data_IF_856743899693
#
_entry.id   IF_856743899693
#
_cell.length_a   1.000
_cell.length_b   1.000
_cell.length_c   1.000
_cell.angle_alpha   90.00
_cell.angle_beta   90.00
_cell.angle_gamma   90.00
#
_symmetry.space_group_name_H-M   'P 1'
#
loop_
_entity.id
_entity.type
_entity.pdbx_description
1 polymer ?
#
# COMPACT_ATOMS: atom_id res chain seq x y z
N UNK A 1 -11.99 32.31 29.80
CA UNK A 1 -13.20 32.23 28.61
C UNK A 1 -13.02 31.54 27.27
N UNK A 2 -13.28 30.46 27.20
CA UNK A 2 -13.08 29.45 26.38
C UNK A 2 -13.91 30.14 24.78
N UNK A 3 -12.77 30.62 23.94
CA UNK A 3 -13.27 31.37 22.68
C UNK A 3 -14.77 30.73 22.30
N UNK A 4 -15.87 31.76 21.93
CA UNK A 4 -16.50 31.16 20.95
C UNK A 4 -16.19 30.48 19.47
N UNK A 5 -16.45 29.30 19.63
CA UNK A 5 -16.51 28.46 18.46
C UNK A 5 -16.50 29.23 16.84
N UNK A 6 -17.71 29.90 16.89
CA UNK A 6 -17.10 31.36 16.04
C UNK A 6 -16.19 31.96 15.66
N UNK A 7 -15.93 32.63 16.92
CA UNK A 7 -14.53 33.48 16.49
C UNK A 7 -13.09 32.57 16.02
N UNK A 8 -13.16 31.52 16.85
CA UNK A 8 -12.23 30.62 15.93
C UNK A 8 -12.09 30.12 14.89
N UNK A 9 -13.58 29.98 14.34
CA UNK A 9 -13.91 29.62 12.97
C UNK A 9 -13.69 31.01 12.09
N UNK A 10 -13.71 32.04 12.27
CA UNK A 10 -13.27 32.82 11.39
C UNK A 10 -11.73 33.35 11.62
N UNK A 11 -11.31 33.30 12.59
CA UNK A 11 -9.83 32.76 12.50
C UNK A 11 -8.77 32.06 11.41
N UNK A 12 -9.59 31.01 12.27
CA UNK A 12 -9.41 29.78 11.32
C UNK A 12 -9.55 30.31 9.17
N UNK A 13 -10.38 30.90 8.64
CA UNK A 13 -10.53 31.43 7.74
C UNK A 13 -9.70 32.52 7.08
N UNK A 14 -9.27 33.21 7.77
CA UNK A 14 -8.38 34.32 7.66
C UNK A 14 -6.33 34.61 8.43
N UNK A 15 -6.38 33.22 9.19
CA UNK A 15 -4.62 32.65 9.03
C UNK A 15 -4.50 31.77 8.96
N UNK A 16 -3.21 31.72 8.64
CA UNK A 16 -2.37 30.06 8.32
C UNK A 16 -2.30 29.50 9.86
N UNK A 17 -3.05 28.28 9.48
CA UNK A 17 -3.52 27.13 10.21
C UNK A 17 -2.26 26.91 11.55
N UNK A 18 -1.43 26.68 10.87
CA UNK A 18 -0.05 26.56 11.40
C UNK A 18 0.58 27.49 12.29
N UNK A 19 0.14 28.93 12.42
CA UNK A 19 0.18 30.15 13.33
C UNK A 19 -0.71 29.86 14.52
N UNK A 20 -1.91 29.32 14.36
CA UNK A 20 -3.21 28.96 15.32
C UNK A 20 -3.14 28.03 15.88
N UNK A 21 -2.15 26.48 16.17
CA UNK A 21 -2.43 25.80 16.42
C UNK A 21 -2.85 25.80 17.68
N UNK A 22 -2.40 26.47 18.86
CA UNK A 22 -3.14 26.32 20.26
C UNK A 22 -4.56 26.78 20.26
N UNK A 23 -4.97 28.09 19.29
CA UNK A 23 -6.58 28.20 19.28
C UNK A 23 -7.31 27.51 18.65
N UNK A 24 -6.50 26.21 17.17
CA UNK A 24 -7.59 25.31 17.18
C UNK A 24 -7.23 23.79 18.21
N UNK A 25 -6.14 23.95 18.74
CA UNK A 25 -6.83 22.77 20.23
C UNK A 25 -7.42 23.33 21.48
N UNK A 26 -7.42 24.73 21.69
CA UNK A 26 -8.34 25.31 22.53
C UNK A 26 -9.97 24.74 21.77
N UNK A 27 -10.48 25.09 20.73
CA UNK A 27 -11.37 25.06 20.22
C UNK A 27 -12.42 23.80 20.46
N UNK A 28 -10.90 22.82 20.15
CA UNK A 28 -11.47 21.41 20.36
C UNK A 28 -11.15 20.59 21.60
N UNK A 29 -11.18 21.30 22.65
CA UNK A 29 -10.48 21.20 23.92
C UNK A 29 -11.51 20.51 25.18
N UNK A 30 -12.74 20.55 24.28
CA UNK A 30 -14.22 20.18 24.82
C UNK A 30 -14.96 19.33 23.73
N UNK A 31 -15.88 18.76 24.23
CA UNK A 31 -17.23 17.93 23.25
C UNK A 31 -17.62 19.08 22.76
N UNK A 32 -17.53 19.53 21.38
CA UNK A 32 -18.39 19.76 20.38
C UNK A 32 -19.99 19.58 20.01
N UNK A 33 -20.60 21.01 20.45
CA UNK A 33 -22.07 20.56 20.43
C UNK A 33 -22.43 19.92 18.66
N UNK A 34 -23.69 19.18 18.75
CA UNK A 34 -24.22 19.53 17.63
C UNK A 34 -25.02 20.36 16.81
N UNK A 35 -24.76 21.65 17.23
CA UNK A 35 -25.33 22.70 16.87
C UNK A 35 -23.81 23.46 16.08
N UNK A 36 -22.47 23.25 16.38
CA UNK A 36 -21.52 23.39 15.49
C UNK A 36 -21.11 22.43 14.56
N UNK A 37 -21.58 20.91 14.66
CA UNK A 37 -21.26 20.14 13.44
C UNK A 37 -22.42 20.84 12.22
N UNK A 38 -23.31 20.92 12.71
CA UNK A 38 -24.81 21.11 11.54
C UNK A 38 -24.15 22.67 11.51
N UNK A 39 -23.39 23.78 11.59
CA UNK A 39 -23.07 24.98 11.02
C UNK A 39 -21.86 25.33 10.71
N UNK A 40 -21.18 24.24 10.70
CA UNK A 40 -20.12 24.69 10.55
C UNK A 40 -18.59 23.36 9.98
N UNK A 41 -17.50 23.28 9.04
CA UNK A 41 -17.49 22.40 8.90
C UNK A 41 -16.27 21.80 9.01
N UNK A 42 -16.16 20.85 10.25
CA UNK A 42 -15.34 20.55 10.99
C UNK A 42 -14.34 19.54 11.01
N UNK A 43 -15.15 18.53 9.44
CA UNK A 43 -14.17 17.53 8.87
C UNK A 43 -13.04 18.52 8.14
N UNK A 44 -13.60 19.60 7.87
CA UNK A 44 -12.24 19.87 6.91
C UNK A 44 -11.02 20.96 7.76
N UNK A 45 -11.66 21.46 8.55
CA UNK A 45 -10.49 22.10 10.12
C UNK A 45 -10.09 20.93 10.20
N UNK A 46 -10.03 19.97 10.72
CA UNK A 46 -9.45 18.68 11.33
C UNK A 46 -8.45 18.03 10.19
N UNK A 47 -8.82 18.18 8.85
CA UNK A 47 -8.22 17.45 7.59
C UNK A 47 -7.09 18.47 6.97
N UNK A 48 -7.37 20.13 7.27
CA UNK A 48 -6.20 21.30 6.87
C UNK A 48 -5.55 21.45 8.22
N UNK A 49 -5.68 21.14 9.58
CA UNK A 49 -4.75 21.32 10.62
C UNK A 49 -3.96 19.82 10.20
N UNK A 50 -4.16 18.92 10.00
CA UNK A 50 -3.08 17.35 9.74
C UNK A 50 -2.19 18.18 8.36
N UNK A 51 -2.84 18.54 7.43
CA UNK A 51 -2.03 18.49 5.89
C UNK A 51 -1.33 19.83 6.07
N UNK A 52 -1.53 20.59 6.57
CA UNK A 52 -0.62 21.98 7.03
C UNK A 52 0.27 21.77 8.10
N UNK A 53 0.32 21.20 9.14
CA UNK A 53 1.12 20.71 9.73
C UNK A 53 2.08 19.35 9.66
N UNK A 54 1.46 19.07 8.07
CA UNK A 54 2.53 17.51 7.61
C UNK A 54 3.66 18.66 7.01
N UNK A 55 3.23 19.63 5.83
CA UNK A 55 3.69 20.03 5.20
C UNK A 55 5.07 20.78 5.91
N UNK A 56 4.16 21.59 7.48
CA UNK A 56 5.49 22.22 7.90
C UNK A 56 6.21 21.15 9.02
N UNK A 57 6.20 19.68 8.78
CA UNK A 57 7.09 19.19 9.81
C UNK A 57 6.68 18.67 11.29
N UNK A 58 5.76 19.97 11.45
CA UNK A 58 5.18 19.97 13.04
C UNK A 58 4.27 18.57 13.36
N UNK A 59 4.87 17.64 13.36
CA UNK A 59 4.04 16.19 13.69
C UNK A 59 3.91 15.67 15.43
N UNK A 60 4.65 16.33 16.37
CA UNK A 60 4.02 16.26 17.66
C UNK A 60 2.58 17.29 17.63
N UNK A 61 2.44 18.42 16.72
CA UNK A 61 1.27 18.87 16.58
C UNK A 61 0.01 18.43 16.22
N UNK A 62 0.26 17.57 15.27
CA UNK A 62 -0.31 16.62 15.00
C UNK A 62 -1.07 15.06 15.88
N UNK A 63 -0.39 15.16 16.28
CA UNK A 63 -0.06 14.00 17.01
C UNK A 63 -1.17 14.00 18.96
N UNK A 64 -0.76 15.74 19.03
CA UNK A 64 -1.44 15.87 20.35
C UNK A 64 -2.77 16.00 19.75
N UNK A 65 -3.08 17.17 18.53
CA UNK A 65 -4.45 16.79 18.34
C UNK A 65 -5.02 15.48 17.66
N UNK A 66 -4.43 14.78 17.22
CA UNK A 66 -5.18 13.31 17.21
C UNK A 66 -5.34 12.92 18.74
N UNK A 67 -4.85 13.06 20.06
CA UNK A 67 -5.01 12.42 20.91
C UNK A 67 -6.40 13.37 21.34
N UNK A 68 -6.52 14.74 21.05
CA UNK A 68 -7.74 15.53 21.50
C UNK A 68 -8.83 15.13 20.80
N UNK A 69 -8.71 14.75 19.40
CA UNK A 69 -9.68 14.14 19.16
C UNK A 69 -10.37 13.33 19.21
N UNK A 70 -10.24 12.44 19.73
CA UNK A 70 -10.02 10.64 20.69
C UNK A 70 -10.19 11.05 21.72
N UNK A 71 -9.97 11.73 22.41
CA UNK A 71 -10.34 12.40 24.08
C UNK A 71 -11.68 12.83 24.17
N UNK A 72 -12.01 14.02 23.48
CA UNK A 72 -12.47 14.89 23.03
C UNK A 72 -14.35 15.20 22.30
N UNK A 73 -13.39 14.51 21.34
CA UNK A 73 -14.55 14.84 20.13
C UNK A 73 -14.63 13.01 19.23
N UNK A 74 -15.05 12.43 19.63
CA UNK A 74 -14.85 10.95 19.20
C UNK A 74 -15.74 10.76 17.83
N UNK A 75 -16.68 11.56 17.42
CA UNK A 75 -17.53 11.42 15.83
C UNK A 75 -16.42 11.37 14.80
N UNK A 76 -15.81 12.75 14.84
CA UNK A 76 -14.88 13.78 14.17
C UNK A 76 -13.26 12.86 14.33
N UNK A 77 -12.96 12.33 15.18
CA UNK A 77 -11.39 11.30 15.19
C UNK A 77 -11.93 9.98 14.29
N UNK A 78 -13.45 9.22 14.71
CA UNK A 78 -13.72 8.21 13.98
C UNK A 78 -13.59 8.48 12.45
N UNK A 79 -14.48 9.55 12.18
CA UNK A 79 -14.07 10.10 10.39
C UNK A 79 -12.94 10.42 10.08
N UNK A 80 -11.75 10.89 10.54
CA UNK A 80 -10.90 11.27 10.08
C UNK A 80 -9.29 10.07 10.13
N UNK A 81 -9.40 9.69 11.74
CA UNK A 81 -8.34 8.84 12.18
C UNK A 81 -7.31 8.06 11.17
N UNK A 82 -8.08 7.80 10.14
CA UNK A 82 -7.16 6.99 8.99
C UNK A 82 -6.07 8.31 8.83
N UNK A 83 -6.11 9.09 7.90
CA UNK A 83 -5.28 10.08 7.86
C UNK A 83 -4.45 10.51 8.26
N UNK A 84 -5.24 10.96 9.93
CA UNK A 84 -3.98 10.94 10.67
C UNK A 84 -3.00 10.08 10.98
N UNK A 85 -3.31 8.83 11.04
CA UNK A 85 -2.91 7.55 11.35
C UNK A 85 -1.59 6.97 10.19
N UNK A 86 -1.99 7.60 8.86
CA UNK A 86 -1.38 7.10 7.76
C UNK A 86 0.13 8.33 7.90
N UNK A 87 -0.44 9.58 7.88
CA UNK A 87 0.80 10.45 8.21
C UNK A 87 1.59 10.15 9.22
N UNK A 88 1.36 9.99 10.61
CA UNK A 88 2.09 9.38 11.82
C UNK A 88 2.60 8.08 11.81
N UNK A 89 2.19 7.05 10.87
CA UNK A 89 2.68 6.13 10.38
C UNK A 89 4.15 6.01 9.82
N UNK A 90 3.79 7.34 8.85
CA UNK A 90 5.50 7.16 8.02
C UNK A 90 6.16 7.78 9.02
N UNK A 91 6.12 9.17 9.74
CA UNK A 91 6.72 9.50 10.29
C UNK A 91 7.69 8.79 11.10
N UNK A 92 6.56 8.28 12.11
CA UNK A 92 7.05 6.78 13.39
C UNK A 92 8.16 6.26 12.84
N UNK A 93 7.84 5.53 11.73
CA UNK A 93 8.45 4.05 11.05
C UNK A 93 9.63 4.88 10.48
N UNK A 94 9.94 6.18 9.72
CA UNK A 94 10.92 6.64 9.48
C UNK A 94 12.09 6.75 10.69
N UNK A 95 11.18 7.12 11.73
CA UNK A 95 12.10 7.80 12.81
C UNK A 95 12.71 6.05 13.67
N UNK A 96 11.74 5.39 13.44
CA UNK A 96 12.27 4.19 14.36
C UNK A 96 11.13 3.85 15.66
N UNK A 97 10.48 4.76 16.02
CA UNK A 97 9.64 4.92 17.16
C UNK A 97 8.36 3.93 17.31
N UNK A 98 9.13 2.45 17.32
CA UNK A 98 8.21 1.30 17.91
C UNK A 98 7.49 1.33 18.14
N UNK A 99 6.69 1.83 19.36
CA UNK A 99 5.84 2.00 20.67
C UNK A 99 4.85 2.85 20.09
N UNK A 100 5.08 4.41 19.04
CA UNK A 100 3.87 4.82 18.45
C UNK A 100 3.08 3.94 17.32
N UNK A 101 4.19 3.06 16.24
CA UNK A 101 3.61 2.20 15.47
C UNK A 101 2.72 1.29 15.53
N UNK A 102 2.98 0.57 17.01
CA UNK A 102 2.14 -0.36 17.46
C UNK A 102 0.89 0.33 17.86
N UNK A 103 1.04 1.43 18.70
CA UNK A 103 -0.01 2.15 19.26
C UNK A 103 -1.04 2.32 17.69
N UNK A 104 -0.67 3.27 16.60
CA UNK A 104 -1.80 3.57 15.52
C UNK A 104 -2.28 2.12 15.24
N UNK A 105 -1.47 1.36 15.07
CA UNK A 105 -1.57 -0.22 14.64
C UNK A 105 -3.19 -0.82 15.52
N UNK A 106 -2.92 -0.81 17.08
CA UNK A 106 -3.81 -1.19 17.75
C UNK A 106 -5.28 -0.15 17.65
N UNK A 107 -5.02 0.80 17.08
CA UNK A 107 -6.30 1.60 16.99
C UNK A 107 -6.77 1.21 16.07
N UNK A 108 -6.24 0.75 14.64
CA UNK A 108 -7.25 -0.08 13.58
C UNK A 108 -7.76 -1.05 13.94
N UNK A 109 -7.19 -1.73 14.82
CA UNK A 109 -7.96 -3.16 15.91
C UNK A 109 -8.92 -2.64 16.34
N UNK A 110 -8.75 -1.74 17.39
CA UNK A 110 -9.96 -1.28 18.53
C UNK A 110 -11.14 -0.94 17.69
N UNK A 111 -10.99 -0.06 16.66
CA UNK A 111 -11.89 0.84 15.67
C UNK A 111 -12.25 0.87 14.79
N UNK A 112 -11.46 -0.01 13.91
CA UNK A 112 -11.56 -0.84 12.87
C UNK A 112 -11.36 0.16 11.55
N UNK A 113 -11.50 -0.24 10.12
CA UNK A 113 -11.57 1.17 8.97
C UNK A 113 -12.72 1.89 8.70
N UNK A 114 -12.14 2.93 8.15
CA UNK A 114 -13.45 3.68 7.39
C UNK A 114 -13.31 3.37 5.77
N UNK A 115 -11.60 4.00 5.44
CA UNK A 115 -11.61 3.91 3.90
C UNK A 115 -10.42 3.30 3.92
N UNK A 116 -10.75 1.92 2.72
CA UNK A 116 -9.91 0.95 2.88
C UNK A 116 -8.63 1.13 1.87
N UNK A 117 -8.37 2.43 1.36
CA UNK A 117 -7.36 2.51 0.30
C UNK A 117 -5.92 3.27 1.20
N UNK A 118 -6.72 3.91 2.54
CA UNK A 118 -5.82 4.47 3.37
C UNK A 118 -5.50 3.32 4.12
N UNK A 119 -6.28 2.62 4.92
CA UNK A 119 -6.23 1.25 5.27
C UNK A 119 -4.72 0.43 4.84
N UNK A 120 -4.92 0.50 3.31
CA UNK A 120 -3.51 -0.48 2.68
C UNK A 120 -2.54 0.60 2.68
N UNK A 121 -2.88 1.76 2.46
CA UNK A 121 -1.05 2.47 3.05
C UNK A 121 -0.91 2.18 3.94
N UNK A 122 -1.59 2.29 4.92
CA UNK A 122 -1.20 1.78 5.77
C UNK A 122 -0.40 0.88 6.62
N UNK A 123 -1.04 -0.29 5.92
CA UNK A 123 -0.68 -1.48 5.83
C UNK A 123 0.77 -1.64 4.95
N UNK A 124 0.47 -1.44 3.99
CA UNK A 124 2.44 -1.02 2.69
C UNK A 124 3.45 -0.52 4.07
N UNK A 125 3.23 0.54 4.57
CA UNK A 125 3.96 1.05 5.60
C UNK A 125 4.65 -0.08 6.61
N UNK A 126 4.02 -0.69 7.40
CA UNK A 126 3.68 -1.79 8.40
C UNK A 126 4.63 -2.29 8.01
N UNK A 127 3.92 -3.33 6.67
CA UNK A 127 4.64 -4.17 6.20
C UNK A 127 6.29 -3.77 5.44
N UNK A 128 6.74 -2.72 4.83
CA UNK A 128 7.94 -2.29 4.63
C UNK A 128 8.51 -2.79 5.92
N UNK A 129 8.62 -1.53 6.89
CA UNK A 129 9.46 -1.30 8.15
C UNK A 129 8.82 -2.43 8.62
N UNK A 130 9.02 -3.82 8.87
CA UNK A 130 8.71 -5.45 9.15
C UNK A 130 7.46 -5.31 10.19
N UNK A 131 6.44 -4.76 10.25
CA UNK A 131 5.45 -4.76 11.12
C UNK A 131 4.83 -5.86 11.34
N UNK A 132 5.37 -7.20 10.48
CA UNK A 132 4.76 -8.54 9.99
C UNK A 132 3.71 -9.31 10.82
N UNK A 133 3.95 -9.42 12.30
CA UNK A 133 2.81 -9.94 13.14
C UNK A 133 2.00 -9.22 13.19
N UNK A 134 1.35 -7.86 13.38
CA UNK A 134 0.75 -7.00 13.57
C UNK A 134 0.05 -6.67 12.08
N UNK A 135 0.61 -6.44 11.29
CA UNK A 135 -0.34 -7.27 10.23
C UNK A 135 -0.96 -8.07 9.76
N UNK A 136 -0.27 -9.02 10.25
CA UNK A 136 -0.90 -10.40 10.31
C UNK A 136 -1.94 -10.50 11.27
N UNK A 137 -2.11 -10.06 12.45
CA UNK A 137 -3.36 -9.71 13.13
C UNK A 137 -4.56 -8.73 12.62
N UNK A 138 -4.26 -7.91 12.35
CA UNK A 138 -4.91 -6.91 11.50
C UNK A 138 -5.57 -7.56 10.11
N UNK A 139 -5.18 -7.92 9.68
CA UNK A 139 -5.82 -8.83 8.31
C UNK A 139 -6.60 -9.80 9.08
N UNK A 140 -5.78 -11.00 9.89
CA UNK A 140 -7.03 -11.84 10.75
C UNK A 140 -8.34 -10.77 11.39
N UNK A 141 -8.01 -9.57 11.88
CA UNK A 141 -9.07 -9.02 13.07
C UNK A 141 -10.64 -8.19 11.88
N UNK A 142 -10.03 -8.10 10.78
CA UNK A 142 -10.59 -7.36 9.07
C UNK A 142 -11.00 -7.83 8.08
N UNK A 143 -10.48 -8.82 8.05
CA UNK A 143 -10.71 -9.99 6.74
C UNK A 143 -12.14 -10.14 6.44
N UNK A 144 -13.05 -10.28 7.40
CA UNK A 144 -14.65 -10.73 7.34
C UNK A 144 -15.73 -9.56 7.06
N UNK A 145 -14.89 -8.59 7.70
CA UNK A 145 -15.23 -6.85 7.42
C UNK A 145 -15.42 -6.66 6.01
N UNK A 146 -14.35 -6.64 5.77
CA UNK A 146 -14.07 -6.25 3.76
C UNK A 146 -14.47 -6.77 2.87
N UNK A 147 -14.53 -8.74 3.55
CA UNK A 147 -15.29 -9.04 2.73
C UNK A 147 -16.40 -8.66 2.41
N UNK A 148 -17.44 -8.52 3.32
CA UNK A 148 -18.75 -8.45 3.62
C UNK A 148 -19.13 -7.03 3.40
N UNK A 149 -18.20 -6.05 3.23
CA UNK A 149 -18.31 -4.61 2.87
C UNK A 149 -18.96 -3.81 1.93
N UNK A 150 -20.19 -3.58 1.25
CA UNK A 150 -21.19 -3.90 0.23
C UNK A 150 -20.67 -2.47 -0.52
N UNK A 151 -20.21 -1.63 0.52
CA UNK A 151 -19.40 -0.28 -0.69
C UNK A 151 -17.98 -0.44 -1.40
N UNK A 152 -17.26 -1.38 -0.73
CA UNK A 152 -15.97 -1.79 -1.78
C UNK A 152 -16.40 -2.23 -2.71
N UNK A 153 -15.26 -2.42 -3.81
CA UNK A 153 -15.48 -3.12 -5.28
C UNK A 153 -15.31 -4.49 -4.89
N UNK A 154 -15.40 -4.98 -5.80
CA UNK A 154 -16.22 -6.47 -5.82
C UNK A 154 -14.16 -7.26 -6.38
N UNK A 155 -13.69 -7.91 -5.17
CA UNK A 155 -12.25 -8.35 -4.97
C UNK A 155 -11.12 -7.20 -4.50
N UNK A 156 -11.54 -6.13 -3.45
CA UNK A 156 -10.79 -5.67 -2.45
C UNK A 156 -10.11 -6.68 -1.00
N UNK A 157 -10.70 -7.82 -1.09
CA UNK A 157 -9.84 -9.01 -0.52
C UNK A 157 -8.83 -9.35 -0.77
N UNK A 158 -8.45 -9.36 -2.21
CA UNK A 158 -7.62 -10.19 -3.06
C UNK A 158 -6.18 -9.65 -1.89
N UNK A 159 -5.89 -8.06 -1.61
CA UNK A 159 -4.60 -7.81 -1.22
C UNK A 159 -4.21 -8.62 0.02
N UNK A 160 -5.57 -8.53 1.09
CA UNK A 160 -5.48 -9.68 1.89
C UNK A 160 -4.90 -10.47 2.17
N UNK A 161 -5.68 -11.42 1.00
CA UNK A 161 -5.15 -12.71 1.24
C UNK A 161 -4.02 -13.01 0.09
N UNK A 162 -3.86 -11.87 -0.30
CA UNK A 162 -1.53 -12.31 -1.06
C UNK A 162 -0.99 -11.84 0.22
N UNK A 163 -1.03 -10.95 1.15
CA UNK A 163 0.00 -10.62 1.94
C UNK A 163 -0.62 -11.88 3.07
N UNK A 164 -1.55 -12.54 3.52
CA UNK A 164 -1.89 -13.52 4.44
C UNK A 164 -1.28 -15.00 3.98
N UNK A 165 -1.76 -14.85 2.37
CA UNK A 165 -0.37 -16.05 1.74
C UNK A 165 1.07 -16.05 2.33
N UNK A 166 1.31 -14.56 1.80
CA UNK A 166 3.13 -14.45 1.86
C UNK A 166 3.81 -14.96 3.00
N UNK A 167 2.40 -14.17 4.43
CA UNK A 167 3.11 -14.28 5.78
C UNK A 167 2.97 -16.25 5.86
N UNK A 168 1.89 -16.53 5.53
CA UNK A 168 1.76 -18.18 6.08
C UNK A 168 2.76 -19.15 5.17
N UNK A 169 3.26 -18.94 3.96
CA UNK A 169 4.08 -18.82 3.39
C UNK A 169 5.82 -18.84 3.71
N UNK A 170 6.08 -18.26 4.67
CA UNK A 170 6.91 -17.80 5.43
C UNK A 170 6.92 -18.57 6.56
N UNK A 171 5.90 -18.82 7.30
CA UNK A 171 5.60 -19.41 8.75
C UNK A 171 5.63 -21.07 8.17
N UNK A 172 5.95 -21.02 7.05
CA UNK A 172 6.17 -22.85 6.33
C UNK A 172 7.06 -22.93 6.09
N UNK A 173 7.74 -22.03 5.68
CA UNK A 173 9.74 -22.09 5.30
C UNK A 173 10.39 -22.09 6.60
N UNK A 174 9.86 -21.79 7.54
CA UNK A 174 10.51 -21.17 8.86
C UNK A 174 10.10 -22.86 9.64
N UNK A 175 9.08 -23.45 9.52
CA UNK A 175 8.58 -24.26 9.88
C UNK A 175 9.61 -25.63 9.48
N UNK A 176 9.29 -25.71 8.22
CA UNK A 176 10.42 -26.88 7.26
C UNK A 176 12.20 -26.73 7.59
N UNK A 177 12.80 -25.71 8.03
CA UNK A 177 13.79 -25.51 8.66
C UNK A 177 13.91 -26.50 9.89
N UNK A 178 13.36 -26.38 10.39
CA UNK A 178 12.51 -27.14 11.95
C UNK A 178 12.58 -28.62 11.75
N UNK A 179 11.73 -29.25 10.59
CA UNK A 179 11.89 -30.58 10.55
C UNK A 179 11.61 -31.08 9.12
N UNK A 180 12.64 -32.36 8.73
CA UNK A 180 12.37 -33.17 7.82
C UNK A 180 12.39 -32.59 6.54
N UNK A 181 13.27 -33.26 5.09
CA UNK A 181 13.14 -32.51 3.99
C UNK A 181 11.70 -31.83 3.56
N UNK A 182 10.38 -32.48 3.95
CA UNK A 182 9.11 -32.59 3.47
C UNK A 182 7.87 -31.15 4.04
N UNK A 183 7.21 -30.57 3.34
CA UNK A 183 6.72 -29.90 3.81
C UNK A 183 5.17 -30.08 4.36
N UNK A 184 5.36 -29.83 5.63
CA UNK A 184 3.38 -29.95 6.11
C UNK A 184 2.53 -29.20 5.97
N UNK A 185 1.67 -29.10 4.56
CA UNK A 185 1.22 -28.21 3.91
C UNK A 185 -0.62 -28.29 4.97
N UNK A 186 -0.38 -28.68 5.82
CA UNK A 186 -2.19 -29.45 6.53
C UNK A 186 -2.44 -27.52 6.83
N UNK A 187 -1.43 -27.14 8.01
CA UNK A 187 -1.48 -26.15 8.73
C UNK A 187 -2.10 -24.79 7.81
N UNK A 188 -1.09 -24.69 6.60
CA UNK A 188 -1.02 -23.86 5.64
C UNK A 188 -2.82 -23.78 5.18
N UNK A 189 -2.73 -24.87 4.73
CA UNK A 189 -4.47 -25.18 3.73
C UNK A 189 -5.50 -25.15 4.42
N UNK A 190 -5.63 -25.04 5.48
CA UNK A 190 -6.36 -24.84 6.85
C UNK A 190 -6.75 -23.21 7.25
N UNK A 191 -5.17 -22.25 7.24
CA UNK A 191 -5.59 -21.40 7.69
C UNK A 191 -6.05 -20.70 6.36
N UNK A 192 -5.68 -20.68 5.47
CA UNK A 192 -5.66 -19.84 3.79
C UNK A 192 -7.13 -20.32 3.42
N UNK A 193 -7.76 -21.47 3.72
CA UNK A 193 -9.67 -21.46 3.59
C UNK A 193 -10.20 -20.74 3.85
N UNK A 194 -9.67 -20.15 5.01
CA UNK A 194 -10.47 -18.98 5.92
C UNK A 194 -10.55 -17.63 5.09
N UNK A 195 -10.05 -17.17 3.49
CA UNK A 195 -9.21 -16.40 3.49
C UNK A 195 -9.22 -16.41 1.59
N UNK A 196 -10.58 -17.22 1.24
CA UNK A 196 -11.28 -17.57 0.17
C UNK A 196 -9.64 -18.07 -1.35
N UNK A 197 -8.66 -18.78 -0.23
CA UNK A 197 -7.88 -19.08 -1.50
C UNK A 197 -8.25 -20.75 -1.62
N UNK A 198 -8.01 -21.14 -3.02
CA UNK A 198 -7.69 -22.53 -2.84
C UNK A 198 -6.32 -22.85 -3.59
N UNK A 199 -5.22 -23.66 -3.08
CA UNK A 199 -4.05 -24.08 -3.46
C UNK A 199 -4.40 -25.12 -4.39
N UNK A 200 -4.23 -24.73 -5.68
CA UNK A 200 -4.39 -25.66 -6.70
C UNK A 200 -3.25 -26.44 -6.85
N UNK A 201 -2.86 -27.92 -7.24
CA UNK A 201 -1.95 -29.16 -7.09
C UNK A 201 -0.63 -28.49 -7.97
N UNK A 202 -1.24 -27.48 -8.92
CA UNK A 202 -0.12 -27.19 -9.61
C UNK A 202 1.05 -26.28 -9.41
N UNK A 203 -0.17 -25.77 -8.31
CA UNK A 203 0.91 -23.71 -8.11
C UNK A 203 1.44 -24.62 -6.57
N UNK A 204 0.82 -25.55 -5.66
CA UNK A 204 1.76 -26.50 -4.66
C UNK A 204 2.86 -26.96 -5.36
N UNK A 205 3.12 -27.50 -6.37
CA UNK A 205 4.16 -28.04 -6.65
C UNK A 205 5.10 -27.24 -7.39
N UNK A 206 4.81 -25.98 -7.85
CA UNK A 206 5.72 -24.80 -8.21
C UNK A 206 6.31 -24.47 -6.73
N UNK A 207 5.34 -24.08 -6.03
CA UNK A 207 5.88 -23.84 -4.40
C UNK A 207 6.94 -24.37 -3.67
N UNK A 208 6.20 -26.08 -3.66
CA UNK A 208 7.37 -27.25 -3.22
C UNK A 208 8.79 -26.99 -4.10
N UNK A 209 8.38 -26.79 -5.14
CA UNK A 209 10.24 -26.78 -6.09
C UNK A 209 10.93 -25.40 -5.66
N UNK A 210 10.40 -24.36 -5.52
CA UNK A 210 11.08 -23.26 -5.05
C UNK A 210 11.68 -23.08 -4.22
N UNK A 211 10.86 -23.49 -2.60
CA UNK A 211 10.93 -23.36 -1.31
C UNK A 211 11.83 -24.63 -1.23
N UNK A 212 11.83 -25.60 -1.68
CA UNK A 212 12.85 -26.80 -1.22
C UNK A 212 14.32 -26.64 -2.53
N UNK A 213 14.28 -25.80 -3.03
CA UNK A 213 15.41 -26.02 -3.90
C UNK A 213 16.44 -25.39 -3.11
N UNK A 214 17.49 -25.91 -3.34
CA UNK A 214 19.08 -26.13 -2.90
C UNK A 214 20.09 -26.47 -3.86
N UNK A 215 19.84 -26.24 -5.05
CA UNK A 215 21.06 -26.28 -6.45
C UNK A 215 21.51 -25.11 -6.19
N UNK A 216 22.99 -24.80 -6.93
CA UNK A 216 23.36 -23.87 -7.16
C UNK A 216 23.16 -23.32 -8.78
N UNK A 217 22.48 -24.24 -9.71
CA UNK A 217 22.26 -24.02 -11.34
C UNK A 217 20.93 -23.56 -11.42
N UNK A 218 20.23 -22.60 -11.13
CA UNK A 218 18.57 -21.97 -11.85
C UNK A 218 18.94 -22.77 -12.83
N UNK A 219 19.67 -22.42 -13.86
CA UNK A 219 19.60 -22.58 -14.71
C UNK A 219 18.84 -23.73 -15.81
N UNK A 220 19.86 -24.79 -15.65
CA UNK A 220 19.48 -26.27 -15.92
C UNK A 220 18.06 -26.81 -14.75
N UNK A 221 18.16 -26.12 -13.75
CA UNK A 221 17.21 -26.68 -12.86
C UNK A 221 15.78 -26.26 -13.30
N UNK A 222 15.72 -25.09 -13.43
CA UNK A 222 14.44 -24.58 -13.92
C UNK A 222 14.14 -23.99 -15.41
N UNK A 223 15.09 -23.36 -15.81
CA UNK A 223 14.86 -22.41 -17.14
C UNK A 223 15.19 -23.35 -18.70
N UNK A 224 15.54 -25.03 -18.45
CA UNK A 224 16.07 -25.53 -19.71
C UNK A 224 14.54 -25.94 -20.49
N UNK A 225 13.19 -25.47 -20.36
CA UNK A 225 12.08 -25.74 -20.82
C UNK A 225 11.58 -24.42 -21.01
N UNK A 226 12.05 -22.86 -20.89
CA UNK A 226 11.45 -21.33 -21.12
C UNK A 226 11.09 -21.54 -22.55
N UNK A 227 10.30 -21.24 -22.92
CA UNK A 227 8.77 -20.30 -21.98
C UNK A 227 8.12 -21.31 -22.02
N UNK A 228 8.05 -23.15 -22.73
CA UNK A 228 6.50 -23.77 -22.57
C UNK A 228 6.18 -23.51 -21.25
N UNK A 229 6.65 -23.94 -20.07
CA UNK A 229 6.28 -24.06 -18.85
C UNK A 229 6.51 -22.61 -18.21
N UNK A 230 6.63 -21.41 -18.89
CA UNK A 230 6.68 -20.15 -18.02
C UNK A 230 6.41 -19.64 -16.86
N UNK A 231 5.12 -20.37 -16.25
CA UNK A 231 4.34 -19.48 -14.89
C UNK A 231 5.07 -20.49 -13.88
N UNK A 232 4.92 -21.88 -14.30
CA UNK A 232 5.70 -22.61 -12.82
C UNK A 232 6.66 -22.20 -12.78
N UNK A 233 7.61 -22.04 -13.77
CA UNK A 233 8.78 -21.41 -13.70
C UNK A 233 8.99 -20.49 -12.92
N UNK A 234 8.72 -19.26 -13.47
CA UNK A 234 8.48 -18.15 -12.23
C UNK A 234 8.08 -17.87 -11.46
N UNK A 235 7.09 -18.87 -10.53
CA UNK A 235 6.54 -18.77 -9.81
C UNK A 235 7.44 -19.77 -8.68
N UNK A 236 7.96 -20.74 -9.06
CA UNK A 236 9.32 -21.68 -8.86
C UNK A 236 10.66 -20.46 -8.26
N UNK A 237 11.28 -20.01 -9.25
CA UNK A 237 12.01 -18.58 -9.17
C UNK A 237 11.66 -17.55 -8.22
N UNK A 238 10.31 -17.16 -8.17
CA UNK A 238 9.93 -16.11 -6.99
C UNK A 238 10.55 -16.73 -5.48
N UNK A 239 10.02 -17.55 -5.19
CA UNK A 239 10.08 -18.85 -3.87
C UNK A 239 12.00 -18.79 -3.86
N UNK A 240 12.64 -19.19 -4.72
CA UNK A 240 13.93 -18.89 -4.59
C UNK A 240 14.49 -17.73 -4.67
N UNK A 241 14.24 -16.65 -5.36
CA UNK A 241 14.30 -14.75 -4.60
C UNK A 241 13.88 -14.53 -3.56
N UNK A 242 13.16 -15.23 -2.48
CA UNK A 242 11.98 -14.58 -1.97
C UNK A 242 12.78 -15.05 -0.33
N UNK A 243 13.30 -16.17 -0.58
CA UNK A 243 14.34 -16.79 -0.06
C UNK A 243 15.91 -16.67 0.09
N UNK A 244 16.07 -15.99 -0.78
CA UNK A 244 17.55 -15.20 -0.99
C UNK A 244 17.31 -13.89 -0.57
N UNK A 245 16.45 -12.92 -0.86
CA UNK A 245 16.60 -11.90 -0.09
C UNK A 245 16.20 -11.78 1.21
N UNK A 246 15.62 -12.93 1.87
CA UNK A 246 15.08 -13.10 3.23
C UNK A 246 16.02 -13.34 4.24
N UNK A 247 17.06 -13.86 3.62
CA UNK A 247 18.61 -13.82 4.36
C UNK A 247 18.94 -12.37 4.74
N UNK A 248 18.64 -11.40 4.11
CA UNK A 248 18.96 -10.35 3.81
C UNK A 248 18.06 -9.41 4.79
N UNK A 249 17.03 -9.91 5.67
CA UNK A 249 16.28 -9.41 7.01
C UNK A 249 15.02 -9.16 5.70
N UNK A 250 14.55 -9.68 4.70
CA UNK A 250 13.38 -8.85 3.94
C UNK A 250 12.25 -10.16 4.26
N UNK A 251 11.12 -9.25 4.58
CA UNK A 251 10.06 -10.81 4.87
C UNK A 251 9.09 -11.42 3.43
N UNK A 252 8.47 -12.50 3.39
CA UNK A 252 8.42 -13.06 2.13
C UNK A 252 7.40 -12.22 1.68
N UNK A 253 6.21 -11.30 2.47
CA UNK A 253 5.55 -11.08 1.70
C UNK A 253 5.83 -9.38 1.02
N UNK A 254 7.12 -8.72 1.62
CA UNK A 254 7.39 -7.60 0.80
C UNK A 254 8.40 -8.30 -0.63
N UNK A 255 9.40 -8.92 -0.35
CA UNK A 255 9.57 -10.00 -1.57
C UNK A 255 9.04 -10.21 -2.74
N UNK A 256 7.56 -10.67 -1.70
CA UNK A 256 6.94 -11.27 -3.20
C UNK A 256 5.65 -9.59 -4.01
N UNK A 257 5.96 -8.68 -3.12
CA UNK A 257 5.39 -7.67 -4.02
C UNK A 257 6.39 -6.94 -4.71
N UNK A 258 7.45 -7.02 -4.63
CA UNK A 258 8.58 -6.92 -5.28
C UNK A 258 8.69 -7.48 -6.73
N UNK A 259 9.00 -9.22 -6.99
CA UNK A 259 8.56 -9.86 -7.62
C UNK A 259 7.65 -9.55 -8.15
N UNK A 260 6.33 -9.58 -7.69
CA UNK A 260 5.02 -10.07 -8.33
C UNK A 260 4.93 -8.69 -9.83
N UNK A 261 5.22 -6.99 -8.96
CA UNK A 261 5.42 -5.95 -9.93
C UNK A 261 6.90 -5.99 -10.74
N UNK A 262 7.68 -6.86 -10.71
CA UNK A 262 8.61 -7.00 -11.41
C UNK A 262 8.53 -8.10 -13.19
N UNK A 263 7.66 -8.89 -12.36
CA UNK A 263 6.81 -10.30 -13.47
C UNK A 263 6.17 -9.15 -14.14
N UNK A 264 5.52 -8.20 -13.56
CA UNK A 264 4.56 -7.65 -14.52
C UNK A 264 5.07 -6.82 -15.42
N UNK A 265 6.07 -6.31 -15.21
CA UNK A 265 6.94 -5.38 -16.18
C UNK A 265 7.86 -6.47 -17.35
N UNK A 266 7.87 -7.84 -16.63
CA UNK A 266 8.71 -8.46 -17.75
C UNK A 266 7.87 -9.26 -18.51
N UNK A 267 6.80 -9.49 -18.22
CA UNK A 267 5.61 -10.26 -19.25
C UNK A 267 5.55 -9.26 -20.29
N UNK A 268 5.37 -7.96 -20.45
CA UNK A 268 5.69 -7.24 -21.43
C UNK A 268 6.65 -6.72 -21.79
N UNK A 269 7.77 -7.52 -21.77
CA UNK A 269 8.95 -7.67 -22.63
C UNK A 269 8.66 -8.37 -24.19
N UNK A 270 7.45 -9.53 -24.09
CA UNK A 270 7.09 -10.19 -25.05
C UNK A 270 8.49 -11.43 -25.59
N UNK A 271 9.38 -11.30 -24.96
CA UNK A 271 10.42 -11.93 -25.28
C UNK A 271 10.17 -13.93 -24.63
N UNK A 272 11.32 -14.45 -25.94
CA UNK A 272 10.97 -15.57 -25.95
C UNK A 272 12.09 -16.75 -25.20
N UNK A 273 13.00 -15.75 -24.95
CA UNK A 273 14.12 -16.36 -24.33
C UNK A 273 14.11 -15.58 -22.96
N UNK A 274 14.91 -16.71 -22.16
CA UNK A 274 14.60 -16.09 -20.50
C UNK A 274 16.04 -14.88 -20.48
N UNK A 275 16.89 -14.71 -21.05
CA UNK A 275 17.94 -13.69 -20.94
C UNK A 275 17.38 -12.28 -21.24
N UNK A 276 17.03 -12.26 -22.02
CA UNK A 276 16.16 -10.98 -22.93
C UNK A 276 15.20 -10.76 -21.81
N UNK A 277 14.12 -11.62 -21.20
CA UNK A 277 12.83 -11.98 -20.33
C UNK A 277 13.07 -10.92 -19.31
N UNK A 278 14.48 -11.21 -18.48
CA UNK A 278 14.65 -10.70 -17.29
C UNK A 278 15.67 -8.92 -17.41
N UNK A 279 15.79 -8.62 -18.86
CA UNK A 279 16.06 -7.46 -18.59
C UNK A 279 15.47 -6.12 -18.64
N UNK A 280 16.02 -4.94 -17.86
CA UNK A 280 15.41 -3.57 -17.78
C UNK A 280 16.06 -2.70 -19.29
N UNK A 281 15.20 -1.85 -19.64
CA UNK A 281 15.28 -1.05 -20.08
C UNK A 281 14.99 0.29 -19.55
N UNK A 282 16.09 0.98 -19.54
CA UNK A 282 15.58 2.25 -18.86
C UNK A 282 14.51 3.36 -18.75
N UNK A 283 13.90 3.39 -20.09
CA UNK A 283 13.00 4.18 -20.06
C UNK A 283 11.27 3.95 -20.14
N UNK A 284 11.23 2.75 -20.05
CA UNK A 284 10.27 1.93 -19.80
C UNK A 284 10.40 1.32 -18.91
N UNK A 285 11.56 1.21 -18.02
CA UNK A 285 11.30 0.90 -16.91
C UNK A 285 10.87 1.89 -15.66
N UNK A 286 11.36 2.97 -16.22
CA UNK A 286 11.01 4.58 -15.14
C UNK A 286 9.39 4.40 -15.62
N UNK A 287 8.90 4.88 -16.84
CA UNK A 287 7.49 4.86 -17.13
C UNK A 287 6.79 3.24 -16.35
N UNK A 288 7.07 2.51 -16.13
CA UNK A 288 6.63 1.18 -15.47
C UNK A 288 6.39 1.71 -14.02
N UNK A 289 7.20 1.79 -13.01
CA UNK A 289 7.94 2.47 -12.10
C UNK A 289 6.85 3.72 -11.78
N UNK A 290 6.34 4.93 -12.55
CA UNK A 290 5.73 5.67 -12.38
C UNK A 290 4.02 5.69 -12.54
N UNK A 291 4.00 4.51 -13.38
CA UNK A 291 2.51 3.67 -13.08
C UNK A 291 1.96 2.96 -11.66
N UNK A 292 3.42 2.57 -11.29
CA UNK A 292 2.67 2.05 -9.98
C UNK A 292 2.96 3.10 -8.73
N UNK A 293 3.24 4.82 -9.11
CA UNK A 293 3.07 5.71 -7.98
C UNK A 293 1.50 6.30 -7.83
N UNK A 294 0.45 5.63 -8.46
CA UNK A 294 -1.14 5.96 -8.72
C UNK A 294 -0.96 7.20 -9.17
N UNK A 295 -2.14 7.59 -9.47
CA UNK A 295 -2.48 8.76 -9.81
C UNK A 295 -3.30 9.88 -9.44
N UNK A 296 -4.43 9.17 -8.30
CA UNK A 296 -5.48 10.04 -7.33
C UNK A 296 -4.19 9.70 -5.78
N UNK A 297 -4.16 8.37 -4.66
CA UNK A 297 -3.55 8.46 -3.96
C UNK A 297 -1.90 7.72 -4.11
N UNK A 298 -0.94 8.40 -3.64
CA UNK A 298 0.14 8.64 -3.44
C UNK A 298 0.93 6.83 -3.11
N UNK A 299 1.34 6.87 -4.15
CA UNK A 299 2.18 5.02 -3.77
C UNK A 299 3.35 5.22 -4.18
N UNK A 300 4.28 6.28 -3.69
CA UNK A 300 5.46 6.51 -4.46
C UNK A 300 6.58 5.83 -3.66
N UNK A 301 5.73 5.29 -2.37
CA UNK A 301 6.71 4.07 -1.45
C UNK A 301 6.73 2.53 -2.40
N UNK A 302 5.60 2.59 -3.21
CA UNK A 302 5.53 1.18 -3.99
C UNK A 302 7.03 1.48 -4.65
N UNK A 303 7.04 2.72 -5.62
CA UNK A 303 7.96 2.92 -6.24
C UNK A 303 9.31 2.34 -6.07
N UNK A 304 9.55 2.70 -5.00
CA UNK A 304 10.91 2.43 -3.79
C UNK A 304 11.04 1.75 -3.54
N UNK A 305 9.85 0.92 -3.13
CA UNK A 305 10.23 -0.73 -3.07
C UNK A 305 10.58 -1.81 -4.06
N UNK A 306 9.89 -0.92 -5.17
CA UNK A 306 10.19 -2.08 -6.42
C UNK A 306 11.70 -1.78 -6.76
N UNK A 307 11.68 0.04 -7.07
CA UNK A 307 13.39 0.37 -7.08
C UNK A 307 14.38 -0.63 -6.61
N UNK A 308 14.14 -0.13 -5.62
CA UNK A 308 15.58 -0.76 -4.55
C UNK A 308 15.34 -2.45 -4.54
N UNK A 309 14.35 -2.98 -4.89
CA UNK A 309 14.29 -4.64 -4.56
C UNK A 309 14.98 -4.46 -5.65
N UNK A 310 14.60 -3.82 -7.37
CA UNK A 310 15.33 -4.53 -8.49
C UNK A 310 16.64 -4.47 -8.09
N UNK A 311 17.71 -4.26 -7.48
CA UNK A 311 18.69 -4.09 -7.34
C UNK A 311 19.17 -5.21 -6.62
N UNK A 312 18.55 -5.87 -6.25
CA UNK A 312 18.87 -7.15 -5.38
C UNK A 312 18.09 -8.59 -6.11
N UNK A 313 17.05 -8.35 -6.60
CA UNK A 313 16.43 -9.15 -7.92
C UNK A 313 17.56 -9.20 -8.99
N UNK A 314 18.63 -8.38 -9.69
CA UNK A 314 19.66 -8.19 -10.14
C UNK A 314 20.90 -8.78 -9.74
N UNK A 315 21.09 -8.29 -8.50
CA UNK A 315 22.23 -9.60 -7.89
C UNK A 315 21.93 -10.84 -7.34
N UNK A 316 20.64 -11.18 -7.71
CA UNK A 316 20.03 -12.84 -7.20
C UNK A 316 20.32 -13.10 -8.58
N UNK A 317 20.14 -12.61 -9.79
CA UNK A 317 20.22 -12.88 -11.60
C UNK A 317 21.82 -13.57 -11.41
N UNK A 318 22.51 -12.82 -11.01
CA UNK A 318 23.88 -12.61 -10.74
C UNK A 318 24.43 -14.07 -10.24
N UNK A 319 24.01 -13.83 -8.92
CA UNK A 319 24.45 -15.14 -7.63
C UNK A 319 24.01 -16.19 -8.44
N UNK A 320 22.47 -16.63 -8.70
CA UNK A 320 22.56 -18.06 -9.77
C UNK A 320 22.97 -18.02 -11.18
N UNK A 321 24.02 -17.26 -12.01
CA UNK A 321 24.46 -17.47 -12.68
C UNK A 321 23.32 -17.22 -14.37
N UNK A 322 21.98 -16.83 -14.11
CA UNK A 322 21.70 -16.07 -14.82
C UNK A 322 22.20 -14.91 -15.73
N UNK A 323 22.86 -14.06 -14.73
CA UNK A 323 23.63 -12.81 -15.28
C UNK A 323 24.75 -13.43 -15.41
N UNK A 324 25.24 -12.83 -16.58
CA UNK A 324 26.84 -13.04 -16.79
C UNK A 324 27.64 -11.72 -16.22
N UNK A 325 28.64 -11.30 -15.93
CA UNK A 325 29.08 -10.00 -14.97
C UNK A 325 29.05 -8.85 -16.26
N UNK A 326 29.21 -8.53 -17.29
CA UNK A 326 29.16 -8.26 -18.18
C UNK A 326 27.56 -7.44 -18.29
N UNK A 327 26.26 -8.48 -18.44
CA UNK A 327 25.11 -8.36 -18.31
C UNK A 327 24.82 -7.34 -16.67
N UNK A 328 25.06 -8.21 -15.93
CA UNK A 328 24.95 -7.79 -14.61
C UNK A 328 25.41 -6.19 -14.25
N UNK A 329 26.84 -5.47 -14.71
CA UNK A 329 27.39 -4.53 -14.87
C UNK A 329 26.35 -3.29 -15.25
N UNK A 330 25.99 -3.72 -16.32
CA UNK A 330 24.66 -2.71 -17.42
C UNK A 330 23.41 -2.49 -16.64
N UNK A 331 23.11 -3.71 -16.09
CA UNK A 331 21.31 -4.26 -15.27
C UNK A 331 21.67 -3.19 -14.40
N UNK A 332 22.32 -3.14 -13.43
CA UNK A 332 22.91 -2.45 -12.35
C UNK A 332 23.30 -0.98 -12.23
N UNK A 333 23.82 -0.77 -13.69
CA UNK A 333 23.85 0.93 -14.36
C UNK A 333 22.39 1.47 -14.50
N UNK A 334 21.89 0.45 -15.20
CA UNK A 334 20.12 0.86 -15.99
C UNK A 334 19.40 1.31 -14.26
N UNK A 335 19.48 0.37 -13.60
CA UNK A 335 18.89 0.17 -12.05
C UNK A 335 19.58 1.73 -11.10
N UNK A 336 20.86 2.17 -10.87
CA UNK A 336 21.34 3.19 -10.76
C UNK A 336 20.90 4.70 -11.48
N UNK A 337 21.01 4.72 -12.57
CA UNK A 337 20.53 5.53 -13.43
C UNK A 337 19.00 5.73 -13.21
N UNK A 338 17.92 5.12 -13.02
CA UNK A 338 16.54 5.70 -12.84
C UNK A 338 16.44 5.69 -10.71
N UNK A 339 17.44 5.13 -10.01
CA UNK A 339 17.57 5.68 -8.52
C UNK A 339 17.97 7.18 -8.19
N UNK A 340 18.89 7.73 -9.23
CA UNK A 340 19.18 9.15 -9.24
C UNK A 340 18.45 9.66 -9.86
N UNK A 341 17.88 9.69 -11.20
CA UNK A 341 16.31 10.13 -11.33
C UNK A 341 15.46 10.14 -10.41
N UNK A 342 15.18 9.36 -9.38
CA UNK A 342 13.91 9.29 -8.45
C UNK A 342 14.07 10.05 -7.16
N UNK A 343 15.56 9.90 -7.03
CA UNK A 343 16.05 10.96 -5.95
C UNK A 343 16.34 12.44 -6.14
N UNK A 344 16.04 12.66 -7.60
CA UNK A 344 16.23 14.07 -7.85
C UNK A 344 14.88 14.52 -7.56
N UNK A 345 13.97 13.60 -8.50
CA UNK A 345 12.08 14.11 -8.15
C UNK A 345 11.83 14.34 -7.41
N UNK A 346 12.17 13.36 -6.09
CA UNK A 346 11.42 13.24 -4.86
C UNK A 346 12.09 13.78 -3.30
N UNK A 347 13.54 14.80 -3.79
CA UNK A 347 14.22 14.98 -3.13
C UNK A 347 13.58 15.10 -1.70
N UNK A 348 12.47 15.57 -1.49
CA UNK A 348 12.50 16.62 -0.09
C UNK A 348 11.10 15.26 0.87
N UNK A 349 11.05 14.18 -0.04
CA UNK A 349 10.15 12.97 0.31
C UNK A 349 11.41 11.72 0.38
N UNK A 350 12.20 11.69 0.75
CA UNK A 350 12.76 10.65 0.62
C UNK A 350 13.21 9.46 1.93
N UNK A 351 12.48 10.78 3.00
CA UNK A 351 12.70 10.41 4.07
C UNK A 351 12.21 9.56 4.80
N UNK A 352 10.42 9.51 3.81
CA UNK A 352 9.33 8.33 4.44
C UNK A 352 10.02 7.31 3.60
N UNK A 353 11.03 6.94 2.85
CA UNK A 353 10.79 5.69 2.19
C UNK A 353 11.81 4.96 2.56
N UNK A 354 12.77 5.51 3.59
CA UNK A 354 13.77 4.99 4.16
C UNK A 354 13.90 3.58 4.86
N UNK A 355 13.12 2.81 4.69
CA UNK A 355 12.48 1.35 4.92
C UNK A 355 13.69 0.58 4.00
N UNK A 356 13.19 0.60 2.61
CA UNK A 356 14.57 -0.08 1.48
C UNK A 356 16.14 0.09 2.17
N UNK A 357 16.32 0.75 3.16
CA UNK A 357 17.62 0.58 3.85
C UNK A 357 17.84 -0.64 4.98
N UNK A 358 16.37 -0.96 5.25
CA UNK A 358 16.57 -1.63 6.49
C UNK A 358 16.92 -3.43 6.08
N UNK A 359 17.39 -3.27 4.80
CA UNK A 359 17.82 -4.61 4.44
C UNK A 359 19.01 -4.64 4.22
N UNK A 360 20.31 -5.98 4.47
CA UNK A 360 21.52 -6.03 4.71
C UNK A 360 22.03 -6.14 2.69
N UNK A 361 22.80 -5.28 3.01
CA UNK A 361 23.20 -5.80 1.39
C UNK A 361 24.54 -6.89 1.04
N UNK A 362 24.01 -7.27 -0.19
CA UNK A 362 24.00 -8.56 -0.27
C UNK A 362 26.05 -8.62 -0.55
N UNK A 363 25.91 -7.36 -0.95
CA UNK A 363 27.77 -7.34 -1.33
C UNK A 363 28.42 -5.77 -1.04
N UNK A 364 29.56 -5.72 -0.88
CA UNK A 364 30.43 -4.40 -0.72
C UNK A 364 29.82 -3.28 -1.36
N UNK A 365 29.11 -3.50 -2.75
CA UNK A 365 29.36 -1.87 -3.66
C UNK A 365 28.10 -1.76 -3.21
N UNK A 366 26.60 -2.54 -2.87
CA UNK A 366 25.27 -2.43 -2.64
C UNK A 366 25.24 -1.96 -1.15
N UNK A 367 26.04 -2.29 -0.54
CA UNK A 367 26.52 -1.75 1.22
C UNK A 367 27.01 -0.56 0.93
N UNK A 368 27.99 -0.10 0.11
CA UNK A 368 28.60 1.46 0.10
C UNK A 368 27.47 2.57 -0.69
N UNK A 369 26.88 2.61 -1.49
CA UNK A 369 25.55 2.76 -1.84
C UNK A 369 24.82 2.98 -0.84
N UNK A 370 24.46 1.79 -0.15
CA UNK A 370 23.51 2.22 1.13
C UNK A 370 23.43 2.92 1.76
N UNK A 371 24.97 3.50 2.30
CA UNK A 371 25.34 4.08 3.38
C UNK A 371 25.32 5.54 3.03
N UNK A 372 25.23 5.99 1.34
CA UNK A 372 25.21 7.04 1.16
C UNK A 372 23.83 7.33 0.82
N UNK A 373 22.70 6.46 0.63
CA UNK A 373 21.69 6.21 0.59
C UNK A 373 20.83 6.79 2.04
N UNK A 374 21.08 6.09 2.89
CA UNK A 374 20.91 6.50 4.64
C UNK A 374 20.97 8.19 4.88
N UNK A 375 22.44 8.77 4.61
CA UNK A 375 22.80 10.21 4.81
C UNK A 375 21.59 10.83 3.74
N UNK A 376 21.35 10.79 3.05
CA UNK A 376 20.84 11.86 1.85
C UNK A 376 19.23 11.47 2.78
N UNK A 377 18.61 10.02 3.06
CA UNK A 377 17.31 10.02 3.14
C UNK A 377 17.26 10.88 4.28
N UNK A 378 17.96 10.56 5.26
CA UNK A 378 17.70 11.51 6.71
C UNK A 378 17.93 12.58 6.41
N UNK A 379 19.21 13.73 6.07
CA UNK A 379 18.86 14.72 5.35
C UNK A 379 18.01 15.30 4.45
N UNK A 380 17.05 14.66 3.75
CA UNK A 380 15.64 14.80 3.21
C UNK A 380 14.38 15.54 4.40
N UNK A 381 14.90 14.89 5.37
CA UNK A 381 13.54 15.41 6.53
C UNK A 381 13.95 17.26 6.60
N UNK A 382 15.28 17.18 6.73
CA UNK A 382 15.29 18.98 6.86
C UNK A 382 15.07 20.19 5.93
N UNK A 383 14.51 19.20 4.28
CA UNK A 383 14.24 19.93 3.12
C UNK A 383 12.72 20.81 3.48
N UNK A 384 12.70 21.79 2.71
CA UNK A 384 11.54 22.43 2.65
C UNK A 384 10.87 22.87 1.25
N UNK A 385 9.24 22.99 0.76
CA UNK A 385 8.91 22.95 -0.33
C UNK A 385 9.83 23.96 -1.47
N UNK A 386 10.64 25.29 -0.59
CA UNK A 386 11.53 25.65 -1.25
C UNK A 386 12.90 25.38 -1.79
N UNK A 387 13.10 23.84 -1.17
CA UNK A 387 14.40 22.99 -1.97
C UNK A 387 13.64 22.40 -2.80
N UNK A 388 12.65 21.97 -3.40
CA UNK A 388 11.97 21.07 -4.15
C UNK A 388 12.66 21.10 -5.64
N UNK A 389 13.44 20.32 -6.21
CA UNK A 389 13.78 19.89 -7.47
C UNK A 389 12.38 19.99 -8.31
N UNK A 390 12.31 21.00 -9.59
CA UNK A 390 11.39 20.91 -10.37
C UNK A 390 11.86 19.86 -11.70
N UNK A 391 12.33 18.72 -11.02
CA UNK A 391 12.32 17.96 -11.41
C UNK A 391 11.21 16.48 -11.76
N UNK A 392 11.21 16.21 -13.05
CA UNK A 392 9.91 15.03 -13.41
C UNK A 392 10.28 13.53 -13.53
N UNK A 393 9.42 12.84 -12.06
CA UNK A 393 9.93 11.32 -12.62
C UNK A 393 9.48 10.33 -13.97
N UNK A 394 10.30 10.43 -14.53
CA UNK A 394 9.53 9.69 -16.35
C UNK A 394 9.57 11.11 -17.16
N UNK A 395 8.83 11.03 -18.04
CA UNK A 395 8.28 11.82 -19.58
C UNK A 395 6.98 11.95 -19.06
N UNK A 396 6.66 13.50 -18.92
CA UNK A 396 5.47 13.92 -18.84
C UNK A 396 4.51 13.97 -19.50
N UNK A 397 4.30 13.40 -21.43
CA UNK A 397 3.74 13.27 -21.84
C UNK A 397 2.54 12.03 -21.92
N UNK A 398 2.91 11.01 -21.03
CA UNK A 398 2.14 9.69 -20.44
C UNK A 398 1.43 9.78 -19.35
N UNK A 399 1.32 11.30 -18.45
CA UNK A 399 0.46 11.52 -17.69
C UNK A 399 -0.69 11.53 -17.80
N UNK A 400 -1.46 11.07 -18.70
CA UNK A 400 -3.06 10.78 -18.90
C UNK A 400 -3.00 9.23 -19.42
N UNK A 401 -3.89 8.59 -18.22
CA UNK A 401 -3.74 7.28 -18.69
C UNK A 401 -4.15 6.83 -20.26
N UNK A 402 -4.25 5.95 -20.81
CA UNK A 402 -5.23 5.93 -22.05
C UNK A 402 -6.01 4.92 -21.31
N UNK A 403 -7.40 5.22 -22.18
CA UNK A 403 -8.55 4.89 -21.82
C UNK A 403 -9.09 3.43 -21.66
N UNK A 404 -7.79 2.93 -22.34
CA UNK A 404 -7.49 1.06 -22.51
C UNK A 404 -7.13 0.33 -21.24
N UNK A 405 -5.79 1.20 -20.48
CA UNK A 405 -4.91 0.86 -19.53
C UNK A 405 -5.39 0.62 -18.66
N UNK A 406 -6.57 1.36 -18.09
CA UNK A 406 -7.55 1.22 -17.10
C UNK A 406 -8.16 0.03 -16.63
N UNK A 407 -8.45 -0.78 -18.43
CA UNK A 407 -9.51 -1.84 -18.49
C UNK A 407 -8.76 -2.89 -19.12
N UNK A 408 -7.43 -2.86 -18.46
CA UNK A 408 -6.14 -3.96 -19.72
C UNK A 408 -6.48 -5.11 -18.81
N UNK A 409 -6.86 -6.05 -19.46
CA UNK A 409 -7.22 -7.99 -19.66
C UNK A 409 -5.90 -8.32 -19.51
N UNK A 410 -4.60 -7.75 -18.53
CA UNK A 410 -3.70 -8.59 -17.90
C UNK A 410 -3.60 -9.67 -17.72
N UNK A 411 -3.87 -11.00 -17.97
CA UNK A 411 -4.28 -12.44 -17.17
C UNK A 411 -3.11 -12.94 -17.13
N UNK A 412 -2.94 -12.70 -15.64
CA UNK A 412 -2.03 -13.68 -14.82
C UNK A 412 -3.70 -14.40 -14.46
N UNK A 413 -3.47 -15.96 -14.94
CA UNK A 413 -4.52 -16.87 -14.44
C UNK A 413 -4.06 -16.90 -13.03
N UNK A 414 -4.41 -16.73 -12.11
CA UNK A 414 -4.41 -16.44 -10.63
C UNK A 414 -5.14 -17.75 -10.51
N UNK A 415 -5.20 -18.74 -9.33
CA UNK A 415 -6.08 -19.92 -9.56
C UNK A 415 -7.47 -19.28 -8.91
N UNK A 416 -8.46 -20.01 -9.66
CA UNK A 416 -10.22 -19.61 -9.19
C UNK A 416 -10.36 -19.26 -7.56
N UNK A 417 -10.65 -17.39 -8.17
CA UNK A 417 -11.54 -17.50 -6.81
C UNK A 417 -12.81 -18.15 -6.46
N UNK A 418 -13.34 -18.64 -5.96
CA UNK A 418 -14.58 -18.81 -6.07
C UNK A 418 -16.03 -18.24 -6.02
N UNK A 419 -16.52 -18.42 -7.17
CA UNK A 419 -17.58 -17.49 -7.81
C UNK A 419 -17.97 -16.48 -7.24
N UNK A 420 -18.12 -15.32 -7.51
CA UNK A 420 -18.88 -13.90 -7.28
C UNK A 420 -20.28 -14.44 -6.72
N UNK A 421 -20.84 -13.61 -5.71
CA UNK A 421 -22.23 -12.74 -5.26
C UNK A 421 -22.46 -12.25 -6.50
N UNK A 422 -23.99 -12.93 -6.75
CA UNK A 422 -24.76 -12.14 -7.99
C UNK A 422 -24.60 -10.39 -7.49
N UNK A 423 -24.05 -9.80 -8.99
CA UNK A 423 -24.65 -8.78 -9.47
C UNK A 423 -25.64 -7.88 -8.81
N UNK A 424 -25.83 -6.90 -7.84
CA UNK A 424 -27.21 -5.80 -7.75
C UNK A 424 -26.69 -5.00 -8.76
N UNK A 425 -27.88 -4.87 -9.61
CA UNK A 425 -27.85 -3.87 -10.62
C UNK A 425 -28.27 -2.38 -9.96
N UNK A 426 -27.23 -1.49 -9.59
CA UNK A 426 -27.40 0.16 -9.35
C UNK A 426 -28.27 0.53 -10.34
N UNK A 427 -29.46 1.42 -9.31
CA UNK A 427 -29.78 2.59 -10.50
C UNK A 427 -29.36 3.81 -10.33
N UNK A 428 -29.30 4.07 -11.72
CA UNK A 428 -28.67 6.14 -11.95
C UNK A 428 -30.01 6.92 -11.44
N UNK A 429 -29.41 7.62 -10.80
CA UNK A 429 -30.31 9.01 -11.03
C UNK A 429 -29.75 10.50 -11.49
N UNK A 430 -30.28 11.64 -11.20
CA UNK A 430 -29.93 13.12 -11.65
C UNK A 430 -30.11 13.67 -10.17
N UNK A 431 -30.31 13.41 -9.43
CA UNK A 431 -30.64 14.22 -7.94
C UNK A 431 -28.83 14.35 -8.05
N UNK A 432 -28.65 15.57 -7.19
CA UNK A 432 -27.82 16.74 -6.75
C UNK A 432 -27.44 15.76 -5.46
N UNK A 433 -26.50 16.67 -5.00
CA UNK A 433 -26.06 15.14 -3.68
C UNK A 433 -26.76 16.09 -2.33
N UNK A 434 -27.41 17.24 -2.23
CA UNK A 434 -27.81 17.68 -1.21
C UNK A 434 -29.22 18.43 -1.52
N UNK A 435 -29.67 18.01 -2.89
CA UNK A 435 -30.73 18.08 -2.99
C UNK A 435 -32.26 17.39 -2.18
N UNK A 436 -33.10 17.99 -1.82
CA UNK A 436 -34.16 17.64 -0.85
C UNK A 436 -35.38 16.69 -1.57
N UNK A 437 -35.31 15.18 -1.40
CA UNK A 437 -36.66 14.57 -2.05
C UNK A 437 -37.56 14.15 -1.04
N UNK A 438 -39.03 13.59 -1.37
CA UNK A 438 -39.18 12.27 -0.67
C UNK A 438 -39.07 11.16 -1.00
N UNK A 439 -38.96 10.30 -0.29
CA UNK A 439 -38.76 8.88 -0.40
C UNK A 439 -39.85 8.03 0.08
N UNK A 440 -40.33 6.76 -0.44
CA UNK A 440 -41.23 5.91 0.40
C UNK A 440 -39.93 4.92 0.35
N UNK A 441 -39.86 4.22 1.47
CA UNK A 441 -39.60 2.57 1.38
C UNK A 441 -40.46 1.18 0.89
N UNK A 442 -39.83 0.05 0.70
CA UNK A 442 -41.04 -0.47 0.42
C UNK A 442 -42.07 -1.28 1.44
N UNK A 443 -41.53 -1.08 3.00
CA UNK A 443 -42.44 -1.52 3.82
C UNK A 443 -43.90 -0.19 4.24
N UNK A 444 -43.66 0.87 2.75
CA UNK A 444 -44.27 2.08 3.24
C UNK A 444 -44.27 2.82 3.84
N UNK A 445 -43.04 3.28 4.49
CA UNK A 445 -42.86 4.14 5.34
C UNK A 445 -42.51 5.61 4.30
N UNK A 446 -42.57 6.59 4.59
CA UNK A 446 -42.42 7.84 3.74
C UNK A 446 -41.73 8.49 4.47
N UNK A 447 -40.20 9.41 4.08
CA UNK A 447 -39.79 10.31 4.58
C UNK A 447 -39.88 11.67 3.93
N UNK A 448 -40.06 12.63 4.15
CA UNK A 448 -40.08 14.04 3.90
C UNK A 448 -39.05 15.05 3.86
N UNK A 449 -38.71 15.89 2.43
CA UNK A 449 -37.27 16.52 2.57
C UNK A 449 -35.99 15.89 3.01
N UNK A 450 -35.55 14.44 2.89
CA UNK A 450 -34.47 14.22 2.93
C UNK A 450 -33.40 15.00 2.02
N UNK A 451 -31.55 14.82 2.39
CA UNK A 451 -30.94 15.57 1.22
C UNK A 451 -30.64 13.97 0.72
N UNK A 452 -30.52 14.06 -0.55
CA UNK A 452 -30.54 12.91 -1.19
C UNK A 452 -29.59 12.42 -0.95
N UNK A 453 -27.94 12.53 -0.26
CA UNK A 453 -27.09 11.92 0.13
C UNK A 453 -27.47 11.13 0.99
N UNK A 454 -27.90 10.73 2.26
CA UNK A 454 -28.68 10.14 3.34
C UNK A 454 -29.60 9.38 3.20
N UNK A 455 -29.54 8.72 1.67
CA UNK A 455 -30.53 7.79 0.89
C UNK A 455 -30.29 7.35 -0.12
N UNK A 456 -28.89 7.93 -0.46
CA UNK A 456 -28.47 7.36 -1.81
C UNK A 456 -27.80 6.30 -2.52
N UNK A 457 -27.89 5.22 -1.35
CA UNK A 457 -27.61 3.70 -1.08
C UNK A 457 -28.90 3.11 -1.03
N UNK A 458 -29.90 3.40 -0.60
CA UNK A 458 -31.28 2.67 -0.22
C UNK A 458 -31.77 2.83 -1.69
N UNK A 459 -31.69 4.28 -2.13
CA UNK A 459 -31.97 4.45 -3.73
C UNK A 459 -31.57 3.59 -4.38
N UNK A 460 -30.10 3.65 -4.49
CA UNK A 460 -29.14 2.64 -5.92
C UNK A 460 -29.71 1.51 -5.47
N UNK A 461 -29.91 0.45 -4.46
CA UNK A 461 -30.13 -1.26 -4.28
C UNK A 461 -31.63 -1.09 -4.06
N UNK A 462 -32.66 0.22 -4.27
CA UNK A 462 -33.58 -0.18 -4.66
C UNK A 462 -34.59 -0.22 -3.31
N UNK A 463 -33.84 0.05 -2.29
CA UNK A 463 -34.69 0.06 -0.85
C UNK A 463 -35.94 0.68 -0.86
N UNK A 464 -35.66 2.02 -1.27
CA UNK A 464 -36.33 3.12 -1.66
C UNK A 464 -37.09 3.72 -2.62
N UNK A 465 -38.09 4.48 -3.09
CA UNK A 465 -38.43 5.04 -4.12
C UNK A 465 -38.66 6.59 -4.01
N UNK A 466 -38.02 7.59 -5.04
CA UNK A 466 -38.39 8.89 -4.83
C UNK A 466 -39.67 8.98 -5.18
N UNK A 467 -40.56 9.67 -4.60
CA UNK A 467 -42.08 10.24 -4.75
C UNK A 467 -42.41 11.43 -5.24
#
# INVERSE_FOLDING_TARGET
MLMEFKDFYDRYNNEDITTITEVVKEAFSEPLSKAIYEEYDVAEVALEFLGHHESAKKYQEIEDFYQLLMEHNQELFLENKEYYIEVLMKYHCAQGNREKVLGYLQDLLSFGYQNYDILLLIIYYALFYGYIEQVDELIEHLYDKIKNDEELIEGATIDFTLFKFSIELEKLYHAQAKSSDTLNWEPFREKMASYDFELIEAFRQAIEQGLLYTGDNVQEDFLSTFPENKQAILGALQLVFMKYIHQQGCSFVVSAMIWNALLKYWVENEANDWESFFQFEEDRFTDFLRDQGGVMIDYRHMIANILWGSAYVVEFLHHTQLFDEALYQTQMQTINTVKSSFKEAYNIDLWQYNFVLNWTAPNDALATAQEEDKKLFAGSFELTGEDQNEVLFGKPQDFLPKPSDIWGDGGMNLPPIAPSKPKVERRSHNYKRNERVTVRYQDGTIKEKVKFKTIQDDFELGACEVV
#
